data_IF_608440656554
#
_entry.id   IF_608440656554
#
_cell.length_a   1.000
_cell.length_b   1.000
_cell.length_c   1.000
_cell.angle_alpha   90.00
_cell.angle_beta   90.00
_cell.angle_gamma   90.00
#
_symmetry.space_group_name_H-M   'P 1'
#
loop_
_entity.id
_entity.type
_entity.pdbx_description
1 polymer ?
#
# COMPACT_ATOMS: atom_id res chain seq x y z
N UNK A 1 -9.81 -10.85 5.11
CA UNK A 1 -8.36 -10.60 5.33
C UNK A 1 -8.18 -9.08 5.31
N UNK A 2 -8.25 -8.89 4.33
CA UNK A 2 -7.63 -7.14 4.70
C UNK A 2 -8.27 -6.04 5.23
N UNK A 3 -9.66 -6.59 5.92
CA UNK A 3 -10.76 -5.59 6.46
C UNK A 3 -9.90 -5.61 7.82
N UNK A 4 -9.46 -6.57 7.95
CA UNK A 4 -8.84 -6.92 9.39
C UNK A 4 -7.51 -6.03 9.75
N UNK A 5 -6.78 -5.70 8.59
CA UNK A 5 -5.53 -5.00 8.66
C UNK A 5 -5.74 -3.67 8.93
N UNK A 6 -6.72 -3.23 7.87
CA UNK A 6 -6.90 -2.00 7.81
C UNK A 6 -8.14 -1.54 9.13
N UNK A 7 -8.58 -2.31 9.70
CA UNK A 7 -9.33 -1.81 10.89
C UNK A 7 -7.92 -1.51 12.01
N UNK A 8 -7.08 -2.69 12.02
CA UNK A 8 -5.65 -2.96 12.86
C UNK A 8 -5.17 -1.19 13.05
N UNK A 9 -4.61 -1.43 11.95
CA UNK A 9 -4.07 0.29 12.03
C UNK A 9 -4.91 1.38 12.02
N UNK A 10 -6.39 1.63 12.00
CA UNK A 10 -6.64 2.92 12.52
C UNK A 10 -6.79 2.32 13.83
N UNK A 11 -7.44 1.37 14.10
CA UNK A 11 -7.00 1.11 15.99
C UNK A 11 -5.82 1.12 17.06
N UNK A 12 -4.63 1.03 16.00
CA UNK A 12 -3.67 1.46 16.37
C UNK A 12 -3.07 3.14 15.77
N UNK A 13 -2.61 3.46 17.22
CA UNK A 13 -2.50 5.15 17.38
C UNK A 13 -1.30 5.37 17.11
N UNK A 14 -0.79 4.59 16.27
CA UNK A 14 1.09 4.42 16.12
C UNK A 14 1.13 5.35 14.89
N UNK A 15 2.08 6.18 15.48
CA UNK A 15 2.97 7.53 14.58
C UNK A 15 2.99 7.14 12.35
N UNK A 16 2.64 6.53 12.10
CA UNK A 16 3.00 5.72 10.56
C UNK A 16 2.90 7.42 9.83
N UNK A 17 3.72 7.45 8.96
CA UNK A 17 3.63 8.33 7.94
C UNK A 17 3.05 7.55 6.34
N UNK A 18 2.43 6.25 6.76
CA UNK A 18 1.83 5.99 5.48
C UNK A 18 2.09 4.35 5.33
N UNK A 19 0.91 3.85 4.74
CA UNK A 19 1.14 2.71 5.30
C UNK A 19 0.51 1.67 3.31
N UNK A 20 1.46 0.77 3.09
CA UNK A 20 1.29 0.43 2.16
C UNK A 20 1.47 -1.34 2.10
N UNK A 21 0.01 -1.68 1.44
CA UNK A 21 -0.04 -2.91 1.28
C UNK A 21 0.14 -3.45 -0.22
N UNK A 22 1.35 -4.35 -0.45
CA UNK A 22 1.38 -4.70 -1.69
C UNK A 22 1.03 -6.73 -1.49
N UNK A 23 -0.39 -6.96 -2.71
CA UNK A 23 -0.66 -7.92 -3.03
C UNK A 23 -0.26 -8.15 -4.42
N UNK A 24 0.76 -8.42 -4.37
CA UNK A 24 1.75 -9.17 -5.77
C UNK A 24 1.38 -10.79 -6.01
N UNK A 25 0.62 -11.46 -5.37
CA UNK A 25 0.29 -12.93 -5.74
C UNK A 25 1.18 -13.11 -7.15
N UNK A 26 2.38 -14.36 -6.91
CA UNK A 26 2.69 -14.82 -7.79
C UNK A 26 3.11 -13.88 -8.66
N UNK A 27 3.79 -12.74 -8.56
CA UNK A 27 4.64 -12.41 -9.01
C UNK A 27 6.13 -12.08 -8.75
N UNK A 28 6.72 -12.31 -9.69
CA UNK A 28 8.07 -12.42 -10.12
C UNK A 28 9.20 -11.60 -9.47
N UNK A 29 10.34 -11.60 -9.06
CA UNK A 29 11.51 -10.36 -8.55
C UNK A 29 11.09 -9.23 -9.41
N UNK A 30 11.51 -9.48 -11.05
CA UNK A 30 11.35 -8.12 -11.34
C UNK A 30 9.97 -6.95 -11.66
N UNK A 31 8.73 -8.24 -11.49
CA UNK A 31 7.39 -7.14 -11.28
C UNK A 31 7.27 -6.95 -10.26
N UNK A 32 8.09 -7.39 -8.85
CA UNK A 32 7.94 -6.63 -7.54
C UNK A 32 8.66 -5.54 -7.95
N UNK A 33 10.01 -5.60 -8.25
CA UNK A 33 10.56 -4.17 -8.49
C UNK A 33 9.99 -2.81 -9.21
N UNK A 34 9.44 -3.20 -10.43
CA UNK A 34 8.19 -2.66 -11.13
C UNK A 34 7.72 -1.99 -10.57
N UNK A 35 6.34 -2.49 -9.80
CA UNK A 35 5.72 -2.43 -8.82
C UNK A 35 6.07 -0.84 -7.56
N UNK A 36 7.30 -1.54 -6.70
CA UNK A 36 7.70 -0.33 -6.30
C UNK A 36 8.51 0.47 -6.33
N UNK A 37 8.81 0.79 -8.18
CA UNK A 37 9.53 1.70 -8.63
C UNK A 37 8.15 2.67 -8.72
N UNK A 38 7.39 2.41 -9.50
CA UNK A 38 6.06 2.81 -9.78
C UNK A 38 5.95 3.36 -8.88
N UNK A 39 5.06 2.85 -7.67
CA UNK A 39 4.50 3.47 -6.83
C UNK A 39 5.27 4.52 -6.15
N UNK A 40 6.60 4.69 -5.84
CA UNK A 40 7.68 5.88 -5.11
C UNK A 40 7.84 6.99 -6.09
N UNK A 41 8.00 6.48 -7.62
CA UNK A 41 8.14 7.42 -8.31
C UNK A 41 6.24 8.36 -8.81
N UNK A 42 5.84 7.99 -8.96
CA UNK A 42 4.64 8.45 -9.43
C UNK A 42 3.34 8.28 -8.57
N UNK A 43 3.84 7.82 -7.18
CA UNK A 43 1.99 7.74 -6.01
C UNK A 43 2.69 8.21 -4.98
N UNK A 44 4.40 8.52 -4.66
CA UNK A 44 4.67 9.32 -3.68
C UNK A 44 3.58 10.13 -2.25
N UNK A 45 3.24 10.66 -3.16
CA UNK A 45 2.02 11.84 -2.47
C UNK A 45 0.87 11.02 -1.77
N UNK A 46 0.43 10.42 -2.37
CA UNK A 46 -0.44 9.48 -2.22
C UNK A 46 -0.16 8.40 -1.07
N UNK A 47 0.89 8.34 -1.00
CA UNK A 47 0.99 7.02 0.41
C UNK A 47 1.33 7.75 1.53
N UNK A 48 1.54 9.18 1.49
CA UNK A 48 1.56 10.13 2.94
C UNK A 48 0.59 10.08 3.62
N UNK A 49 0.32 10.05 4.80
CA UNK A 49 -0.42 9.96 5.83
C UNK A 49 -1.99 8.71 5.06
N UNK A 50 -1.67 7.99 4.29
CA UNK A 50 -2.41 7.29 3.49
C UNK A 50 -2.84 5.54 3.98
N UNK A 51 -3.82 4.82 3.97
CA UNK A 51 -3.70 3.23 4.00
C UNK A 51 -3.52 3.34 2.52
N UNK A 52 -2.64 2.82 1.63
CA UNK A 52 -2.71 2.08 0.45
C UNK A 52 -2.88 0.75 0.29
N UNK A 53 -2.90 0.27 -0.89
CA UNK A 53 -3.44 -1.13 -1.32
C UNK A 53 -2.71 -1.24 -3.04
N UNK A 54 -1.64 -2.25 -3.09
CA UNK A 54 -1.46 -2.12 -4.77
C UNK A 54 -2.08 -3.51 -5.07
N UNK A 55 -3.26 -4.27 -6.03
CA UNK A 55 -3.84 -5.24 -6.16
C UNK A 55 -3.79 -5.16 -7.28
N UNK A 56 -3.45 -6.60 -8.10
CA UNK A 56 -3.87 -6.40 -9.47
C UNK A 56 -3.61 -5.36 -10.81
N UNK A 57 -2.56 -4.71 -10.41
CA UNK A 57 -2.72 -3.57 -11.30
C UNK A 57 -3.08 -2.30 -10.22
N UNK A 58 -3.56 -2.68 -9.70
CA UNK A 58 -4.91 -1.44 -9.12
C UNK A 58 -4.50 -1.02 -8.17
N UNK A 59 -4.40 0.86 -8.05
CA UNK A 59 -3.77 1.18 -6.71
C UNK A 59 -5.03 2.03 -5.81
N UNK A 60 -5.08 1.57 -5.01
CA UNK A 60 -6.55 1.94 -3.97
C UNK A 60 -5.96 2.82 -2.45
N UNK A 61 -6.28 4.05 -2.49
CA UNK A 61 -6.15 5.00 -1.56
C UNK A 61 -6.97 5.09 -0.52
N UNK A 62 -7.25 5.48 0.80
CA UNK A 62 -7.91 5.47 2.11
C UNK A 62 -7.15 6.24 3.14
N UNK A 63 -7.79 7.49 3.25
CA UNK A 63 -7.31 7.97 3.96
C UNK A 63 -7.83 7.62 5.49
N UNK A 64 -6.38 7.86 6.70
CA UNK A 64 -6.72 7.33 7.80
C UNK A 64 -6.60 8.49 8.75
#
# INVERSE_FOLDING_TARGET
>A
MDKDFGELTHKTKNNYKGILLLRLEDASAKEKLTVVQFLFTEKLEALFNHFSVYKNGKFRVKKI
#
